data_IF_889127251108
#
_entry.id   IF_889127251108
#
_cell.length_a   1.000
_cell.length_b   1.000
_cell.length_c   1.000
_cell.angle_alpha   90.00
_cell.angle_beta   90.00
_cell.angle_gamma   90.00
#
_symmetry.space_group_name_H-M   'P 1'
#
loop_
_entity.id
_entity.type
_entity.pdbx_description
1 polymer ?
#
# COMPACT_ATOMS: atom_id res chain seq x y z
N UNK A 1 3.19 26.55 -5.20
CA UNK A 1 2.89 25.60 -5.93
C UNK A 1 1.74 24.75 -5.88
N UNK A 2 0.43 25.43 -6.99
CA UNK A 2 -0.73 24.58 -6.97
C UNK A 2 -0.96 23.11 -7.18
N UNK A 3 -1.00 22.12 -6.27
CA UNK A 3 -0.79 20.83 -6.93
C UNK A 3 -2.41 20.46 -7.37
N UNK A 4 -2.16 19.20 -8.33
CA UNK A 4 -3.14 19.12 -8.99
C UNK A 4 -4.55 18.43 -8.31
N UNK A 5 -4.39 18.02 -7.58
CA UNK A 5 -5.81 17.22 -6.30
C UNK A 5 -5.16 17.64 -4.86
N UNK A 6 -6.40 17.62 -3.91
CA UNK A 6 -6.58 17.50 -3.49
C UNK A 6 -7.20 16.01 -2.31
N UNK A 7 -6.52 16.12 -1.50
CA UNK A 7 -6.69 15.01 -0.57
C UNK A 7 -7.79 15.15 0.49
N UNK A 8 -8.81 14.33 0.74
CA UNK A 8 -10.21 14.91 1.37
C UNK A 8 -10.50 14.31 2.83
N UNK A 9 -10.35 12.54 2.44
CA UNK A 9 -9.85 11.88 3.60
C UNK A 9 -8.79 10.61 3.70
N UNK A 10 -8.38 10.15 4.26
CA UNK A 10 -7.54 8.98 4.08
C UNK A 10 -8.17 7.87 5.39
N UNK A 11 -8.22 6.72 5.30
CA UNK A 11 -8.49 5.77 6.44
C UNK A 11 -8.24 4.42 6.00
N UNK A 12 -7.88 3.70 7.44
CA UNK A 12 -7.91 2.10 7.16
C UNK A 12 -9.42 1.20 6.92
N UNK A 13 -9.25 0.47 5.15
CA UNK A 13 -10.71 0.19 4.96
C UNK A 13 -10.52 -1.22 5.45
N UNK A 14 -9.17 -1.96 5.89
CA UNK A 14 -9.31 -3.67 6.23
C UNK A 14 -8.01 -3.63 6.62
N UNK A 15 -7.56 -4.32 7.94
CA UNK A 15 -6.39 -4.50 7.74
C UNK A 15 -6.20 -6.54 8.44
N UNK A 16 -5.38 -6.64 8.29
CA UNK A 16 -5.09 -8.33 8.45
C UNK A 16 -3.63 -9.05 8.48
N UNK A 17 -4.21 -9.71 10.08
CA UNK A 17 -3.00 -10.31 9.96
C UNK A 17 -3.23 -11.66 10.75
N UNK A 18 -2.39 -12.60 10.53
CA UNK A 18 -3.14 -13.95 10.70
C UNK A 18 -1.70 -14.82 10.98
N UNK A 19 -1.81 -15.44 12.18
CA UNK A 19 -0.57 -16.49 12.59
C UNK A 19 -0.95 -17.32 13.24
N UNK A 20 -1.77 -18.64 12.66
CA UNK A 20 -2.50 -19.65 13.28
C UNK A 20 -1.96 -20.41 13.88
N UNK A 21 -0.78 -20.80 14.32
CA UNK A 21 0.19 -21.60 15.11
C UNK A 21 1.55 -21.21 15.54
N UNK A 22 1.74 -21.80 17.19
CA UNK A 22 3.22 -21.17 17.47
C UNK A 22 4.25 -21.69 16.32
N UNK A 23 4.02 -23.02 15.53
CA UNK A 23 4.89 -23.33 14.49
C UNK A 23 5.13 -22.09 13.49
N UNK A 24 3.77 -21.56 13.25
CA UNK A 24 3.61 -20.78 12.04
C UNK A 24 4.54 -19.54 12.54
N UNK A 25 4.31 -19.29 13.48
CA UNK A 25 5.07 -18.03 14.15
C UNK A 25 6.24 -18.65 13.79
N UNK A 26 6.99 -19.43 14.48
CA UNK A 26 8.48 -19.88 14.13
C UNK A 26 8.76 -19.66 12.97
N UNK A 27 8.17 -20.53 11.99
CA UNK A 27 8.66 -20.22 10.75
C UNK A 27 8.64 -18.80 10.10
N UNK A 28 7.83 -18.10 9.96
CA UNK A 28 7.96 -16.74 10.02
C UNK A 28 8.77 -16.03 10.35
N UNK A 29 9.19 -15.76 11.50
CA UNK A 29 10.55 -15.28 12.46
C UNK A 29 12.10 -15.41 11.42
N UNK A 30 11.95 -17.40 11.25
CA UNK A 30 13.00 -17.77 10.46
C UNK A 30 13.19 -17.29 9.29
N UNK A 31 12.05 -17.29 8.56
CA UNK A 31 12.21 -17.00 7.64
C UNK A 31 11.63 -15.29 6.78
N UNK A 32 11.57 -14.68 7.72
CA UNK A 32 11.04 -13.19 7.37
C UNK A 32 12.20 -12.33 6.52
N UNK A 33 13.15 -12.85 5.89
CA UNK A 33 13.87 -11.92 4.97
C UNK A 33 13.27 -12.64 3.73
N UNK A 34 12.81 -13.51 3.43
CA UNK A 34 12.06 -14.04 2.64
C UNK A 34 10.59 -13.69 2.10
N UNK A 35 10.02 -12.88 2.70
CA UNK A 35 8.70 -12.03 2.68
C UNK A 35 8.92 -11.04 1.52
N UNK A 36 8.45 -10.59 0.57
CA UNK A 36 8.32 -9.95 -0.24
C UNK A 36 6.87 -8.61 0.37
N UNK A 37 7.23 -7.47 -0.16
CA UNK A 37 6.04 -6.58 -0.08
C UNK A 37 5.34 -6.43 -1.21
N UNK A 38 4.37 -6.25 -1.41
CA UNK A 38 3.68 -6.32 -2.49
C UNK A 38 2.43 -5.17 -2.54
N UNK A 39 2.70 -4.23 -3.54
CA UNK A 39 1.63 -2.88 -3.75
C UNK A 39 1.12 -2.98 -4.65
N UNK A 40 -0.57 -2.84 -4.47
CA UNK A 40 -1.47 -3.23 -5.76
C UNK A 40 -2.34 -1.43 -5.32
N UNK A 41 -2.67 -0.85 -6.47
CA UNK A 41 -3.26 0.01 -6.30
C UNK A 41 -4.42 0.92 -7.41
N UNK A 42 -5.64 0.60 -6.48
CA UNK A 42 -6.96 0.66 -7.61
C UNK A 42 -7.63 2.21 -7.39
N UNK A 43 -8.33 2.28 -8.25
CA UNK A 43 -9.01 3.97 -7.83
C UNK A 43 -10.64 3.28 -8.51
N UNK A 44 -11.33 4.19 -7.80
CA UNK A 44 -12.59 4.38 -8.41
C UNK A 44 -13.67 5.44 -8.34
N UNK A 45 -14.33 6.00 -9.45
CA UNK A 45 -15.07 7.12 -9.20
C UNK A 45 -16.06 7.39 -8.72
N UNK A 46 -16.03 8.48 -7.63
CA UNK A 46 -17.05 8.74 -6.90
C UNK A 46 -17.94 10.03 -7.84
N UNK A 47 -18.90 10.25 -7.21
CA UNK A 47 -19.52 11.58 -7.13
C UNK A 47 -19.00 12.69 -6.89
N UNK A 48 -19.54 14.15 -7.70
CA UNK A 48 -18.98 15.39 -7.68
C UNK A 48 -17.31 15.46 -7.62
N UNK A 49 -16.91 14.85 -8.60
CA UNK A 49 -15.34 14.76 -9.03
C UNK A 49 -14.20 13.95 -8.05
N UNK A 50 -14.70 13.37 -7.27
CA UNK A 50 -14.00 12.49 -6.10
C UNK A 50 -13.73 11.44 -6.83
N UNK A 51 -12.19 10.53 -6.30
CA UNK A 51 -11.95 9.21 -6.84
C UNK A 51 -11.62 8.64 -5.07
N UNK A 52 -11.84 7.58 -4.97
CA UNK A 52 -11.51 6.73 -4.12
C UNK A 52 -10.25 5.57 -4.75
N UNK A 53 -8.80 6.26 -3.75
CA UNK A 53 -7.81 5.48 -4.29
C UNK A 53 -7.58 4.47 -3.58
N UNK A 54 -7.67 3.38 -3.38
CA UNK A 54 -7.07 2.09 -2.57
C UNK A 54 -6.20 1.95 -2.60
N UNK A 55 -5.08 1.62 -2.07
CA UNK A 55 -3.57 1.42 -1.67
C UNK A 55 -3.37 0.19 -0.74
N UNK A 56 -3.12 -1.44 -1.51
CA UNK A 56 -3.24 -2.42 -0.33
C UNK A 56 -1.64 -2.75 -0.68
N UNK A 57 -1.15 -2.70 0.56
CA UNK A 57 -0.50 -3.41 1.30
C UNK A 57 -0.07 -4.51 1.77
N UNK A 58 1.02 -5.69 1.27
CA UNK A 58 0.35 -7.28 1.52
C UNK A 58 2.20 -7.54 1.42
N UNK A 59 2.22 -8.53 2.73
CA UNK A 59 3.83 -8.84 2.81
C UNK A 59 3.40 -10.36 3.23
N UNK A 60 3.71 -11.49 2.17
CA UNK A 60 3.83 -12.22 2.75
C UNK A 60 5.09 -13.68 1.55
N UNK A 61 5.57 -14.65 2.05
CA UNK A 61 6.28 -15.06 1.33
C UNK A 61 5.57 -16.11 0.37
N UNK A 62 6.07 -15.90 -1.03
CA UNK A 62 5.21 -16.80 -2.09
C UNK A 62 5.28 -18.41 -2.15
N UNK A 63 6.43 -18.67 -1.43
CA UNK A 63 6.45 -20.67 -1.19
C UNK A 63 5.40 -21.26 -0.99
N UNK A 64 5.10 -22.65 -1.37
CA UNK A 64 4.05 -23.05 -0.94
C UNK A 64 3.98 -23.62 0.62
N UNK A 65 4.28 -22.77 1.19
CA UNK A 65 4.60 -23.89 2.89
C UNK A 65 3.09 -23.06 3.73
N UNK A 66 2.06 -24.23 3.78
CA UNK A 66 1.42 -24.19 4.71
C UNK A 66 1.00 -23.18 5.84
N UNK A 67 2.19 -23.38 6.31
CA UNK A 67 2.47 -22.60 7.85
C UNK A 67 2.77 -20.96 7.75
N UNK A 68 2.30 -20.36 7.14
CA UNK A 68 2.81 -19.31 6.29
C UNK A 68 2.14 -18.44 7.24
N UNK A 69 2.25 -17.39 7.58
CA UNK A 69 1.65 -15.77 7.84
C UNK A 69 1.19 -15.23 6.30
N UNK A 70 0.23 -14.22 6.72
CA UNK A 70 0.20 -12.83 5.69
C UNK A 70 0.08 -11.84 6.52
N UNK A 71 -0.02 -10.75 6.43
CA UNK A 71 0.17 -9.47 6.74
C UNK A 71 -0.09 -8.50 5.42
N UNK A 72 -1.65 -7.52 5.19
CA UNK A 72 -2.36 -7.36 4.72
C UNK A 72 -3.04 -5.88 5.40
N UNK A 73 -2.49 -4.52 4.52
CA UNK A 73 -3.47 -3.36 5.00
C UNK A 73 -4.12 -2.79 3.49
N UNK A 74 -5.38 -2.53 3.44
CA UNK A 74 -6.54 -2.23 2.71
C UNK A 74 -6.32 -0.23 3.23
N UNK A 75 -5.81 0.37 2.28
CA UNK A 75 -5.96 1.68 2.76
C UNK A 75 -6.49 2.64 1.88
N UNK A 76 -7.78 3.39 1.82
CA UNK A 76 -8.56 4.19 1.15
C UNK A 76 -8.07 5.67 1.32
N UNK A 77 -7.58 6.47 0.22
CA UNK A 77 -7.51 7.81 -0.04
C UNK A 77 -9.00 8.67 -0.95
N UNK A 78 -9.61 9.56 -0.51
CA UNK A 78 -10.43 10.22 -1.05
C UNK A 78 -10.06 11.16 -1.52
N UNK A 79 -9.66 11.47 -2.74
CA UNK A 79 -8.82 12.61 -3.69
C UNK A 79 -9.92 13.79 -4.74
N UNK A 80 -10.07 14.80 -4.60
CA UNK A 80 -10.48 16.08 -5.40
C UNK A 80 -9.55 15.93 -6.91
N UNK A 81 -10.19 15.62 -7.80
CA UNK A 81 -8.93 16.20 -8.68
C UNK A 81 -9.22 17.55 -9.36
N UNK A 82 -8.41 18.15 -9.28
CA UNK A 82 -8.31 19.72 -10.69
C UNK A 82 -9.49 19.29 -11.77
N UNK A 83 -10.33 20.38 -11.88
CA UNK A 83 -11.24 19.99 -13.20
C UNK A 83 -10.64 20.12 -14.17
N UNK A 84 -9.25 20.78 -14.51
CA UNK A 84 -8.88 21.15 -16.06
C UNK A 84 -7.89 19.60 -16.02
N UNK A 85 -7.83 18.43 -15.11
CA UNK A 85 -7.03 17.55 -15.86
C UNK A 85 -8.15 16.39 -16.45
N UNK A 86 -8.38 16.64 -17.54
CA UNK A 86 -8.90 15.73 -18.43
C UNK A 86 -8.54 14.47 -19.57
N UNK A 87 -7.09 14.24 -19.44
CA UNK A 87 -6.07 13.56 -19.90
C UNK A 87 -6.36 12.33 -19.23
N UNK A 88 -6.21 11.13 -19.20
CA UNK A 88 -6.43 9.59 -18.97
C UNK A 88 -4.51 9.44 -18.19
N UNK A 89 -3.74 9.93 -18.88
CA UNK A 89 -2.31 9.62 -18.66
C UNK A 89 -2.12 10.74 -17.22
N UNK A 90 -3.11 11.68 -17.69
CA UNK A 90 -2.40 12.75 -16.20
C UNK A 90 -3.15 12.10 -15.04
N UNK A 91 -4.33 12.19 -15.02
CA UNK A 91 -5.34 11.59 -13.74
C UNK A 91 -4.81 10.16 -13.43
N UNK A 92 -4.12 9.16 -14.07
CA UNK A 92 -3.40 7.64 -13.76
C UNK A 92 -1.94 8.46 -13.19
N UNK A 93 -1.16 9.18 -13.65
CA UNK A 93 0.06 9.73 -12.69
C UNK A 93 -0.41 10.43 -11.41
N UNK A 94 -1.47 10.94 -11.49
CA UNK A 94 -1.56 11.47 -9.79
C UNK A 94 -1.97 10.42 -8.96
N UNK A 95 -2.81 9.42 -10.03
CA UNK A 95 -3.45 8.35 -8.94
C UNK A 95 -2.18 7.28 -8.40
N UNK A 96 -1.14 6.93 -9.46
CA UNK A 96 0.15 5.85 -9.03
C UNK A 96 0.91 6.74 -8.32
N UNK A 97 1.36 7.97 -8.80
CA UNK A 97 2.46 8.70 -8.47
C UNK A 97 1.92 9.29 -7.44
N UNK A 98 1.48 10.84 -7.72
CA UNK A 98 1.40 11.79 -7.00
C UNK A 98 0.82 11.88 -5.29
N UNK A 99 -0.29 10.91 -5.57
CA UNK A 99 -1.08 10.28 -4.28
C UNK A 99 -0.12 9.64 -3.17
N UNK A 100 0.05 8.32 -4.03
CA UNK A 100 1.18 7.39 -3.39
C UNK A 100 2.44 8.24 -2.70
N UNK A 101 2.93 9.11 -3.54
CA UNK A 101 3.77 9.62 -2.30
C UNK A 101 3.52 10.99 -1.66
N UNK A 102 2.38 11.44 -1.32
CA UNK A 102 1.86 12.07 -0.20
C UNK A 102 1.62 10.87 1.12
N UNK A 103 0.52 9.98 0.36
CA UNK A 103 0.21 8.75 1.49
C UNK A 103 1.10 7.72 1.97
N UNK A 104 1.94 7.76 1.30
CA UNK A 104 2.93 6.09 1.34
C UNK A 104 3.32 6.16 2.82
N UNK A 105 4.46 7.30 3.77
CA UNK A 105 4.95 7.90 5.39
C UNK A 105 3.79 7.24 5.82
N UNK A 106 2.70 7.62 6.03
CA UNK A 106 1.87 7.16 7.00
C UNK A 106 1.51 5.90 6.53
N UNK A 107 1.00 5.53 5.54
CA UNK A 107 0.91 4.28 5.47
C UNK A 107 1.57 3.06 5.72
N UNK A 108 3.42 3.37 5.50
CA UNK A 108 4.13 2.35 5.60
C UNK A 108 4.32 2.55 7.08
N UNK A 109 4.16 3.62 8.13
CA UNK A 109 4.08 3.36 9.34
C UNK A 109 3.38 2.48 10.18
N UNK A 110 1.57 2.81 9.38
CA UNK A 110 0.76 1.99 9.90
C UNK A 110 0.98 0.57 9.78
N UNK A 111 1.57 0.26 8.64
CA UNK A 111 1.62 -1.83 8.27
C UNK A 111 2.71 -1.45 9.04
N UNK A 112 3.99 -1.48 9.41
CA UNK A 112 5.18 -1.60 10.39
C UNK A 112 4.41 -2.06 11.88
N UNK A 113 3.58 -1.14 12.24
CA UNK A 113 3.25 -1.08 13.42
C UNK A 113 2.32 -2.74 13.57
N UNK A 114 1.57 -2.82 12.30
CA UNK A 114 0.67 -3.88 12.39
C UNK A 114 2.05 -5.54 12.55
N UNK A 115 3.15 -5.25 11.55
CA UNK A 115 4.04 -6.39 11.62
C UNK A 115 4.75 -6.68 13.10
N UNK A 116 4.80 -5.28 13.64
CA UNK A 116 5.77 -5.15 14.85
C UNK A 116 4.71 -5.58 16.13
N UNK A 117 3.58 -5.54 16.45
CA UNK A 117 2.47 -5.68 16.74
C UNK A 117 2.14 -7.34 16.72
N UNK A 118 2.49 -7.72 15.72
CA UNK A 118 2.37 -9.52 15.34
C UNK A 118 3.19 -10.04 15.99
N UNK A 119 4.46 -9.44 16.34
CA UNK A 119 5.06 -10.38 16.74
C UNK A 119 6.60 -10.10 16.71
N UNK A 120 6.76 -9.08 15.27
CA UNK A 120 8.12 -9.22 14.68
C UNK A 120 8.64 -7.81 14.82
N UNK A 121 9.31 -7.30 15.82
CA UNK A 121 9.40 -5.96 16.32
C UNK A 121 10.74 -5.09 15.56
N UNK A 122 11.25 -6.85 14.73
CA UNK A 122 12.57 -6.64 13.92
C UNK A 122 12.66 -5.93 12.74
N UNK A 123 11.29 -6.46 11.86
CA UNK A 123 11.18 -6.38 10.91
C UNK A 123 10.93 -4.31 10.13
N UNK A 124 11.75 -4.13 9.05
CA UNK A 124 11.89 -2.65 9.01
C UNK A 124 12.04 -2.71 7.24
N UNK A 125 11.67 -1.48 6.94
CA UNK A 125 11.19 -1.70 5.18
C UNK A 125 12.25 -0.81 4.92
N UNK A 126 13.58 -1.49 4.61
CA UNK A 126 15.01 -0.37 4.36
C UNK A 126 14.86 -0.08 2.98
N UNK A 127 14.16 -0.77 2.21
CA UNK A 127 14.00 0.03 0.88
C UNK A 127 12.73 1.05 0.44
N UNK A 128 13.27 1.96 -0.09
CA UNK A 128 12.32 3.20 -0.05
C UNK A 128 11.51 2.41 -1.47
N UNK A 129 10.40 2.65 -1.67
CA UNK A 129 9.28 2.41 -2.71
C UNK A 129 9.10 3.83 -3.57
N UNK A 130 9.98 3.59 -5.32
CA UNK A 130 9.14 4.73 -5.95
C UNK A 130 8.82 4.67 -6.71
N UNK A 131 7.79 5.37 -6.55
CA UNK A 131 6.38 5.27 -7.28
C UNK A 131 6.16 5.98 -8.33
N UNK A 132 7.44 6.97 -8.98
CA UNK A 132 7.60 7.24 -9.79
C UNK A 132 7.93 6.29 -10.75
N UNK A 133 9.15 5.72 -10.23
CA UNK A 133 9.13 4.67 -11.18
C UNK A 133 9.05 3.21 -11.85
N UNK A 134 8.20 3.31 -10.58
CA UNK A 134 6.91 2.00 -10.92
C UNK A 134 5.67 2.60 -11.81
N UNK A 135 5.74 3.84 -11.92
CA UNK A 135 4.53 4.26 -12.66
C UNK A 135 5.32 3.84 -14.55
N UNK A 136 6.82 4.40 -14.47
CA UNK A 136 7.33 4.16 -15.65
C UNK A 136 7.27 2.83 -16.34
N UNK A 137 7.96 2.38 -15.22
CA UNK A 137 7.28 1.15 -15.78
C UNK A 137 6.65 -0.07 -16.64
N UNK A 138 4.93 0.59 -15.31
CA UNK A 138 3.76 0.35 -15.80
C UNK A 138 3.20 1.44 -17.09
N UNK A 139 3.57 2.16 -17.33
CA UNK A 139 3.43 3.09 -18.92
C UNK A 139 3.94 2.68 -20.12
N UNK A 140 5.30 1.61 -19.82
CA UNK A 140 5.74 1.64 -20.79
C UNK A 140 5.36 0.12 -21.69
#
# INVERSE_FOLDING_TARGET
>A
MTENFKILAEFVKDISSETPSIQGYIFVKENISKYHLNIDINSIPLKNKMIEVTTTLKFEDKGPNEMKSYFEIVYATVVMVDAGIKDKKDLEKIILCDVQNKIYPNLEKTFLDLLHNSGFPEVKIDKKVDFTQLYKQRSN
#
